data_IF_366636015594
#
_entry.id   IF_366636015594
#
_cell.length_a   1.000
_cell.length_b   1.000
_cell.length_c   1.000
_cell.angle_alpha   90.00
_cell.angle_beta   90.00
_cell.angle_gamma   90.00
#
_symmetry.space_group_name_H-M   'P 1'
#
loop_
_entity.id
_entity.type
_entity.pdbx_description
1 polymer ?
#
# COMPACT_ATOMS: atom_id res chain seq x y z
N UNK A 1 -8.53 2.26 3.71
CA UNK A 1 -8.52 2.69 2.78
C UNK A 1 -8.65 2.08 1.32
N UNK A 2 -9.65 2.70 0.26
CA UNK A 2 -9.81 2.27 -1.00
C UNK A 2 -8.62 2.18 -1.64
N UNK A 3 -7.73 3.29 -1.67
CA UNK A 3 -5.76 3.57 -2.44
C UNK A 3 -5.57 2.30 -3.20
N UNK A 4 -4.92 2.42 -4.07
CA UNK A 4 -4.38 1.24 -5.02
C UNK A 4 -2.84 0.89 -4.17
N UNK A 5 -2.02 -0.04 -4.16
CA UNK A 5 -0.63 -0.05 -3.78
C UNK A 5 0.23 0.44 -4.57
N UNK A 6 0.59 -0.02 -5.71
CA UNK A 6 1.36 0.32 -6.39
C UNK A 6 1.08 1.94 -7.02
N UNK A 7 0.08 2.45 -6.79
CA UNK A 7 -0.14 4.02 -7.16
C UNK A 7 0.20 4.96 -5.63
N UNK A 8 0.25 4.33 -4.59
CA UNK A 8 0.62 4.91 -3.04
C UNK A 8 1.99 4.71 -3.36
N UNK A 9 2.53 3.72 -3.34
CA UNK A 9 4.41 3.90 -3.95
C UNK A 9 4.67 4.38 -4.49
N UNK A 10 4.44 4.49 -5.58
CA UNK A 10 4.61 5.74 -7.12
C UNK A 10 4.85 7.14 -6.35
N UNK A 11 3.40 7.42 -5.23
CA UNK A 11 3.86 9.00 -4.87
C UNK A 11 4.20 9.25 -4.07
N UNK A 12 4.47 8.16 -3.36
CA UNK A 12 5.33 8.38 -2.11
C UNK A 12 6.90 8.36 -2.45
N UNK A 13 7.32 7.65 -3.70
CA UNK A 13 8.61 7.10 -3.90
C UNK A 13 9.10 8.55 -4.70
N UNK A 14 7.76 9.26 -5.26
CA UNK A 14 7.96 10.22 -5.89
C UNK A 14 8.12 11.40 -5.00
N UNK A 15 7.82 11.47 -4.43
CA UNK A 15 7.70 12.50 -3.18
C UNK A 15 9.12 12.34 -2.34
N UNK A 16 9.99 11.40 -2.24
CA UNK A 16 10.78 10.88 -1.46
C UNK A 16 11.73 11.61 -2.14
N UNK A 17 12.24 11.30 -3.38
CA UNK A 17 12.83 11.62 -4.31
C UNK A 17 13.24 13.08 -4.10
N UNK A 18 11.53 13.62 -4.33
CA UNK A 18 11.70 15.74 -4.06
C UNK A 18 12.37 15.84 -3.04
N UNK A 19 11.82 14.93 -1.83
CA UNK A 19 11.76 15.69 -0.52
C UNK A 19 13.43 14.98 -0.17
N UNK A 20 14.40 14.49 -0.87
CA UNK A 20 15.90 14.37 -0.59
C UNK A 20 15.60 12.99 0.40
N UNK A 21 14.50 11.95 0.41
CA UNK A 21 14.67 11.06 1.67
C UNK A 21 13.86 10.81 2.73
N UNK A 22 12.80 11.89 2.88
CA UNK A 22 12.00 12.71 3.59
C UNK A 22 10.89 12.25 4.05
N UNK A 23 10.58 11.36 2.62
CA UNK A 23 8.65 10.71 2.65
C UNK A 23 8.70 9.22 3.74
N UNK A 24 7.80 9.88 4.44
CA UNK A 24 6.93 8.13 5.02
C UNK A 24 5.89 8.05 5.27
N UNK A 25 5.35 6.88 5.02
CA UNK A 25 3.80 6.38 4.85
C UNK A 25 3.43 5.73 6.10
N UNK A 26 2.35 6.59 6.58
CA UNK A 26 1.75 5.64 7.66
C UNK A 26 0.21 5.04 7.11
N UNK A 27 -0.03 4.01 7.38
CA UNK A 27 -1.11 3.45 6.69
C UNK A 27 -2.18 2.45 7.93
N UNK A 28 -3.34 2.75 7.88
CA UNK A 28 -4.28 2.46 8.64
C UNK A 28 -5.41 1.94 7.69
N UNK A 29 -6.46 1.52 9.00
CA UNK A 29 -8.24 1.44 8.68
C UNK A 29 -8.40 2.38 8.45
N UNK A 30 -9.16 2.81 7.72
CA UNK A 30 -10.00 4.10 7.83
C UNK A 30 -11.27 4.04 7.78
N UNK A 31 -11.88 4.68 8.64
CA UNK A 31 -13.23 4.52 8.79
C UNK A 31 -13.97 5.48 7.69
N UNK A 32 -13.75 6.09 6.38
CA UNK A 32 -14.37 6.62 5.54
C UNK A 32 -14.42 5.15 4.95
N UNK A 33 -16.20 4.82 4.45
CA UNK A 33 -16.25 3.43 3.96
C UNK A 33 -17.20 3.69 2.71
N UNK A 34 -17.40 5.14 3.00
CA UNK A 34 -18.21 5.90 1.64
C UNK A 34 -17.26 5.61 0.25
N UNK A 35 -15.69 5.29 0.32
CA UNK A 35 -15.34 5.55 -0.57
C UNK A 35 -14.95 3.77 -1.57
N UNK A 36 -15.37 3.10 -0.61
CA UNK A 36 -14.92 1.63 -1.27
C UNK A 36 -16.45 1.27 -2.56
N UNK A 37 -17.91 1.84 -2.30
CA UNK A 37 -18.79 1.72 -3.98
C UNK A 37 -17.64 2.62 -4.93
N UNK A 38 -17.20 3.70 -4.70
CA UNK A 38 -16.44 4.17 -5.66
C UNK A 38 -15.60 3.25 -6.58
N UNK A 39 -14.93 3.03 -6.01
CA UNK A 39 -13.49 2.30 -6.38
C UNK A 39 -14.18 0.49 -6.98
N UNK A 40 -15.53 -0.08 -6.44
CA UNK A 40 -15.90 -0.83 -7.12
C UNK A 40 -15.83 -2.42 -6.17
N UNK A 41 -15.36 -1.56 -4.89
CA UNK A 41 -14.85 -2.81 -3.78
C UNK A 41 -16.30 -3.38 -2.67
N UNK A 42 -16.59 -4.37 -2.43
CA UNK A 42 -17.87 -4.11 -1.30
C UNK A 42 -17.19 -4.50 -0.06
N UNK A 43 -17.93 -3.44 0.92
CA UNK A 43 -18.09 -4.06 2.38
C UNK A 43 -17.57 -5.08 2.84
N UNK A 44 -17.95 -6.32 2.79
CA UNK A 44 -17.73 -7.50 3.28
C UNK A 44 -16.04 -7.68 2.99
N UNK A 45 -15.96 -7.31 1.77
CA UNK A 45 -14.20 -7.62 2.03
C UNK A 45 -13.28 -6.37 2.93
N UNK A 46 -13.91 -5.67 3.50
CA UNK A 46 -13.01 -4.27 4.13
C UNK A 46 -11.65 -5.19 4.54
N UNK A 47 -11.52 -6.20 5.63
CA UNK A 47 -10.97 -6.83 6.20
C UNK A 47 -9.63 -7.54 5.48
N UNK A 48 -9.72 -8.47 4.26
CA UNK A 48 -9.30 -8.60 3.44
C UNK A 48 -8.35 -8.08 2.59
N UNK A 49 -9.29 -6.85 1.69
CA UNK A 49 -8.85 -5.74 1.32
C UNK A 49 -8.03 -5.32 2.15
N UNK A 50 -8.07 -4.86 3.26
CA UNK A 50 -6.81 -4.29 4.01
C UNK A 50 -5.31 -4.92 3.98
N UNK A 51 -5.73 -6.20 4.48
CA UNK A 51 -4.28 -7.17 4.69
C UNK A 51 -3.72 -7.10 3.47
N UNK A 52 -4.75 -7.74 2.12
CA UNK A 52 -3.66 -7.79 0.90
C UNK A 52 -3.21 -7.13 0.31
N UNK A 53 -4.04 -5.54 0.63
CA UNK A 53 -3.66 -4.07 0.08
C UNK A 53 -1.63 -3.66 0.86
N UNK A 54 -1.89 -3.97 2.46
CA UNK A 54 -0.94 -3.72 3.24
C UNK A 54 0.45 -4.69 3.09
N UNK A 55 0.23 -6.10 2.09
CA UNK A 55 1.14 -7.06 2.26
C UNK A 55 1.20 -6.70 0.56
N UNK A 56 0.69 -5.96 -0.64
CA UNK A 56 1.38 -5.78 -1.85
C UNK A 56 1.92 -4.44 -1.79
N UNK A 57 1.98 -3.50 -0.34
CA UNK A 57 2.48 -2.78 -0.57
C UNK A 57 3.98 -2.54 0.15
N UNK A 58 3.87 -3.56 0.83
CA UNK A 58 5.12 -3.98 1.65
C UNK A 58 5.91 -4.68 0.90
N UNK A 59 5.00 -5.55 -0.09
CA UNK A 59 6.08 -6.51 -0.88
C UNK A 59 6.56 -5.61 -2.45
N UNK A 60 5.85 -4.50 -2.69
CA UNK A 60 7.04 -3.06 -3.55
C UNK A 60 7.40 -2.75 -2.85
N UNK A 61 7.59 -2.29 -1.84
CA UNK A 61 8.84 -1.40 -1.23
C UNK A 61 9.86 -2.68 -0.42
N UNK A 62 9.96 -3.88 -0.31
CA UNK A 62 11.30 -4.29 -0.38
C UNK A 62 11.86 -5.48 -1.27
N UNK A 63 10.60 -5.28 -2.22
CA UNK A 63 11.45 -6.44 -3.88
C UNK A 63 11.37 -5.56 -5.04
N UNK A 64 12.24 -5.37 -6.01
CA UNK A 64 12.52 -4.42 -7.33
C UNK A 64 11.49 -5.16 -8.28
N UNK A 65 11.46 -6.67 -8.44
CA UNK A 65 10.98 -7.43 -8.97
C UNK A 65 9.95 -7.72 -8.54
N UNK A 66 8.27 -7.33 -8.69
CA UNK A 66 7.61 -7.73 -7.80
C UNK A 66 6.41 -8.80 -8.58
N UNK A 67 6.40 -10.11 -7.98
CA UNK A 67 4.97 -11.29 -8.58
C UNK A 67 3.86 -11.08 -7.28
N UNK A 68 2.99 -10.74 -7.84
CA UNK A 68 1.65 -10.93 -6.77
C UNK A 68 0.76 -11.55 -7.35
N UNK A 69 -0.42 -12.43 -6.33
CA UNK A 69 -1.43 -13.16 -6.88
C UNK A 69 -2.10 -13.14 -5.46
N UNK A 70 -2.99 -12.35 -5.70
CA UNK A 70 -4.11 -12.32 -4.63
C UNK A 70 -5.50 -12.61 -5.45
N UNK A 71 -6.79 -11.83 -4.44
CA UNK A 71 -7.94 -12.94 -4.66
C UNK A 71 -8.99 -11.18 -4.99
N UNK A 72 -8.62 -10.01 -4.48
CA UNK A 72 -8.99 -8.97 -4.97
C UNK A 72 -8.31 -7.76 -5.58
N UNK A 73 -7.20 -8.14 -5.81
CA UNK A 73 -6.57 -7.15 -7.11
C UNK A 73 -5.95 -8.20 -8.10
N UNK A 74 -5.75 -7.59 -9.56
CA UNK A 74 -5.24 -8.69 -10.34
C UNK A 74 -4.16 -8.49 -10.30
N UNK A 75 -3.25 -9.91 -10.78
CA UNK A 75 -2.14 -10.18 -10.54
C UNK A 75 -1.06 -9.58 -11.05
N UNK A 76 0.22 -9.35 -10.61
CA UNK A 76 1.67 -8.58 -11.22
C UNK A 76 2.40 -10.09 -11.26
N UNK A 77 3.44 -9.90 -12.66
CA UNK A 77 4.27 -10.92 -13.17
C UNK A 77 5.72 -10.56 -13.57
N UNK A 78 6.60 -10.26 -12.61
CA UNK A 78 7.46 -10.18 -12.35
C UNK A 78 7.76 -7.94 -12.84
N UNK A 79 7.21 -7.53 -11.94
CA UNK A 79 6.70 -6.30 -12.53
C UNK A 79 7.59 -5.05 -11.55
N UNK A 80 8.30 -4.03 -12.10
CA UNK A 80 9.01 -3.11 -11.27
C UNK A 80 8.17 -1.87 -11.46
N UNK A 81 7.75 -1.61 -9.91
CA UNK A 81 7.03 -0.02 -10.02
C UNK A 81 7.86 0.81 -9.62
N UNK A 82 7.38 2.06 -11.03
CA UNK A 82 8.48 3.27 -10.66
C UNK A 82 8.06 4.39 -10.59
N UNK A 83 8.76 5.31 -10.20
CA UNK A 83 10.23 5.54 -9.53
C UNK A 83 10.55 4.69 -8.43
N UNK A 84 11.96 4.01 -8.01
CA UNK A 84 12.03 3.73 -6.90
C UNK A 84 12.47 4.96 -5.89
N UNK A 85 12.25 4.43 -4.57
CA UNK A 85 12.67 5.67 -3.16
C UNK A 85 14.08 5.65 -3.51
N UNK A 86 14.33 6.89 -2.45
CA UNK A 86 16.13 7.30 -2.56
C UNK A 86 17.05 6.25 -1.72
N UNK A 87 16.24 5.25 -0.31
CA UNK A 87 16.73 4.69 0.04
C UNK A 87 16.96 3.41 -0.12
N UNK A 88 18.11 2.93 -0.90
CA UNK A 88 17.67 1.23 -2.14
C UNK A 88 16.27 0.87 -2.61
N UNK A 89 15.45 1.84 -2.66
CA UNK A 89 14.16 1.55 -3.32
C UNK A 89 13.04 1.19 -1.97
N UNK A 90 13.46 2.02 -1.31
CA UNK A 90 12.39 1.64 0.35
C UNK A 90 12.22 3.06 0.79
N UNK A 91 11.16 3.13 1.22
CA UNK A 91 10.01 4.15 2.43
C UNK A 91 10.15 3.19 3.31
N UNK A 92 9.61 4.27 4.08
CA UNK A 92 9.50 4.07 6.03
C UNK A 92 8.36 3.82 5.60
N UNK A 93 7.67 2.73 5.94
CA UNK A 93 6.36 2.68 6.29
C UNK A 93 5.91 2.09 7.72
N UNK A 94 4.54 2.65 8.40
CA UNK A 94 4.43 3.03 10.01
C UNK A 94 2.86 2.35 9.61
N UNK A 95 2.27 1.10 10.71
CA UNK A 95 1.33 0.74 11.05
C UNK A 95 0.05 1.64 11.59
N UNK A 96 -0.39 2.09 11.35
CA UNK A 96 -1.42 2.89 12.60
C UNK A 96 -2.12 1.89 13.37
N UNK A 97 -2.08 1.92 14.72
CA UNK A 97 -2.67 0.78 15.50
C UNK A 97 -3.82 1.66 16.38
N UNK A 98 -4.86 1.39 16.68
CA UNK A 98 -5.95 2.21 17.25
C UNK A 98 -6.79 1.04 18.24
N UNK A 99 -6.53 0.97 19.50
CA UNK A 99 -7.06 0.36 20.72
C UNK A 99 -7.93 -0.69 20.62
N UNK A 100 -8.07 -1.67 19.67
CA UNK A 100 -8.87 -3.18 19.44
C UNK A 100 -7.19 -3.72 19.37
N UNK A 101 -7.24 -4.83 20.47
CA UNK A 101 -6.46 -5.82 20.39
C UNK A 101 -6.13 -6.77 19.10
N UNK A 102 -7.27 -6.54 18.30
CA UNK A 102 -6.67 -7.09 16.77
C UNK A 102 -5.88 -6.30 16.22
N UNK A 103 -5.34 -5.19 16.51
CA UNK A 103 -4.71 -4.07 15.51
C UNK A 103 -3.07 -4.44 15.98
N UNK A 104 -2.79 -5.22 16.98
CA UNK A 104 -1.22 -5.36 16.81
C UNK A 104 -0.40 -6.75 16.25
#
# INVERSE_FOLDING_TARGET
>A
SSSEPVKVYEDFSTLDLISDGRAEIFVGRGSFIESFPLYGYSLNDYEELFDEKLELLLKINSEENVTWSGKLRAPMQNQTVYPRAKNDGKLSIWRAVGGTPQSV
#
